data_IF_457016917505
#
_entry.id   IF_457016917505
#
_cell.length_a   1.000
_cell.length_b   1.000
_cell.length_c   1.000
_cell.angle_alpha   90.00
_cell.angle_beta   90.00
_cell.angle_gamma   90.00
#
_symmetry.space_group_name_H-M   'P 1'
#
loop_
_entity.id
_entity.type
_entity.pdbx_description
1 polymer ?
#
# COMPACT_ATOMS: atom_id res chain seq x y z
N UNK A 1 -5.16 13.42 68.13
CA UNK A 1 -5.25 12.19 69.09
C UNK A 1 -5.38 10.88 67.97
N UNK A 2 -4.48 10.17 67.57
CA UNK A 2 -4.25 9.14 66.44
C UNK A 2 -4.88 7.95 67.44
N UNK A 3 -5.57 7.62 66.26
CA UNK A 3 -6.91 6.22 66.46
C UNK A 3 -5.52 5.17 65.85
N UNK A 4 -5.84 4.11 66.91
CA UNK A 4 -5.29 2.89 67.20
C UNK A 4 -5.80 1.62 65.61
N UNK A 5 -4.58 0.80 65.76
CA UNK A 5 -4.83 -0.68 64.71
C UNK A 5 -5.98 -1.41 65.37
N UNK A 6 -6.37 -2.12 64.51
CA UNK A 6 -7.18 -3.58 64.88
C UNK A 6 -6.48 -4.63 63.89
N UNK A 7 -5.75 -5.56 63.84
CA UNK A 7 -5.24 -6.77 63.45
C UNK A 7 -6.26 -7.62 63.28
N UNK A 8 -7.61 -7.90 62.55
CA UNK A 8 -8.50 -9.10 62.04
C UNK A 8 -7.59 -9.73 61.30
N UNK A 9 -8.39 -11.44 62.21
CA UNK A 9 -8.19 -12.58 62.29
C UNK A 9 -8.22 -13.03 60.64
N UNK A 10 -8.12 -14.25 60.18
CA UNK A 10 -7.70 -15.62 59.32
C UNK A 10 -9.67 -15.93 59.33
N UNK A 11 -10.13 -15.73 57.81
CA UNK A 11 -11.39 -16.50 57.80
C UNK A 11 -10.67 -17.63 56.75
N UNK A 12 -11.19 -18.78 57.33
CA UNK A 12 -10.88 -19.66 56.52
C UNK A 12 -11.91 -20.34 55.20
N UNK A 13 -10.93 -20.97 54.91
CA UNK A 13 -11.25 -21.32 53.06
C UNK A 13 -13.23 -22.26 53.37
N UNK A 14 -14.04 -21.98 52.45
CA UNK A 14 -15.23 -23.23 51.70
C UNK A 14 -14.47 -22.85 50.31
N UNK A 15 -14.31 -24.29 50.00
CA UNK A 15 -14.21 -24.67 48.04
C UNK A 15 -15.47 -25.03 47.50
N UNK A 16 -15.33 -23.93 46.40
CA UNK A 16 -16.32 -23.87 44.85
C UNK A 16 -15.02 -24.90 43.99
N UNK A 17 -15.91 -25.98 43.81
CA UNK A 17 -15.72 -26.63 42.70
C UNK A 17 -15.27 -25.70 41.32
N UNK A 18 -13.69 -25.91 40.65
CA UNK A 18 -13.32 -25.78 39.54
C UNK A 18 -14.19 -26.02 38.48
N UNK A 19 -15.04 -25.72 37.84
CA UNK A 19 -15.93 -26.45 36.50
C UNK A 19 -14.59 -26.37 35.36
N UNK A 20 -14.24 -27.20 35.18
CA UNK A 20 -13.13 -27.03 33.93
C UNK A 20 -14.20 -27.44 32.86
N UNK A 21 -14.44 -26.12 32.02
CA UNK A 21 -14.81 -26.39 30.49
C UNK A 21 -13.81 -27.13 29.99
N UNK A 22 -14.04 -27.89 29.15
CA UNK A 22 -13.04 -28.46 27.86
C UNK A 22 -13.55 -27.64 26.63
N UNK A 23 -12.84 -26.94 26.07
CA UNK A 23 -13.36 -26.75 24.77
C UNK A 23 -12.90 -27.45 23.83
N UNK A 24 -13.64 -28.00 23.01
CA UNK A 24 -13.75 -29.04 21.84
C UNK A 24 -12.77 -27.71 20.60
N UNK A 25 -11.84 -28.18 20.56
CA UNK A 25 -11.68 -27.57 19.40
C UNK A 25 -12.42 -28.21 18.17
N UNK A 26 -13.85 -27.76 17.99
CA UNK A 26 -14.29 -28.10 16.88
C UNK A 26 -14.01 -27.69 15.64
N UNK A 27 -13.25 -28.58 14.79
CA UNK A 27 -12.83 -28.29 13.21
C UNK A 27 -13.63 -28.12 12.44
N UNK A 28 -14.04 -26.79 11.84
CA UNK A 28 -14.93 -26.71 11.11
C UNK A 28 -14.63 -27.23 10.10
N UNK A 29 -15.56 -28.13 9.45
CA UNK A 29 -15.69 -29.33 8.31
C UNK A 29 -16.15 -28.96 7.45
N UNK A 30 -16.24 -27.64 7.15
CA UNK A 30 -17.05 -27.61 6.02
C UNK A 30 -16.71 -27.58 4.95
N UNK A 31 -17.31 -27.91 3.44
CA UNK A 31 -16.99 -28.20 2.34
C UNK A 31 -16.21 -27.06 1.86
N UNK A 32 -14.74 -27.23 1.47
CA UNK A 32 -14.22 -26.44 0.65
C UNK A 32 -15.17 -26.09 -0.91
N UNK A 33 -15.44 -24.79 -0.95
CA UNK A 33 -16.01 -24.07 -1.73
C UNK A 33 -15.25 -24.16 -2.93
N UNK A 34 -15.54 -24.13 -3.99
CA UNK A 34 -14.29 -24.09 -4.92
C UNK A 34 -14.53 -22.64 -5.18
N UNK A 35 -13.60 -22.12 -5.48
CA UNK A 35 -13.78 -20.42 -5.56
C UNK A 35 -14.56 -20.29 -6.88
N UNK A 36 -15.86 -19.69 -7.03
CA UNK A 36 -16.26 -18.96 -8.11
C UNK A 36 -15.51 -18.35 -9.28
N UNK A 37 -15.52 -18.50 -9.64
CA UNK A 37 -14.51 -17.38 -10.84
C UNK A 37 -13.99 -15.80 -10.55
N UNK A 38 -12.70 -16.13 -10.12
CA UNK A 38 -13.05 -14.63 -9.44
C UNK A 38 -13.11 -12.92 -10.91
N UNK A 39 -14.09 -12.39 -10.59
CA UNK A 39 -14.59 -11.38 -11.58
C UNK A 39 -13.24 -11.01 -11.96
N UNK A 40 -13.28 -10.84 -13.67
CA UNK A 40 -11.83 -10.38 -14.31
C UNK A 40 -11.52 -8.85 -13.58
N UNK A 41 -9.92 -9.14 -13.09
CA UNK A 41 -9.70 -7.33 -12.61
C UNK A 41 -9.59 -7.06 -13.98
N UNK A 42 -9.89 -5.40 -13.53
CA UNK A 42 -9.76 -4.60 -14.73
C UNK A 42 -8.54 -4.18 -15.05
N UNK A 43 -8.13 -3.32 -16.11
CA UNK A 43 -6.60 -3.89 -16.96
C UNK A 43 -5.90 -3.15 -15.85
N UNK A 44 -6.63 -1.39 -15.73
CA UNK A 44 -6.07 -0.75 -14.56
C UNK A 44 -5.70 -1.18 -13.08
N UNK A 45 -6.21 -2.22 -12.54
CA UNK A 45 -6.49 -2.75 -11.45
C UNK A 45 -5.18 -3.60 -11.58
N UNK A 46 -5.24 -4.25 -12.54
CA UNK A 46 -3.74 -5.08 -12.96
C UNK A 46 -2.22 -4.40 -12.81
N UNK A 47 -2.73 -3.18 -13.49
CA UNK A 47 -1.15 -2.47 -13.71
C UNK A 47 -0.83 -2.17 -12.10
N UNK A 48 -2.04 -1.75 -11.07
CA UNK A 48 -1.96 -1.34 -9.51
C UNK A 48 -1.08 -2.10 -9.21
N UNK A 49 -1.59 -3.44 -8.93
CA UNK A 49 -0.94 -4.69 -8.88
C UNK A 49 0.37 -5.31 -9.36
N UNK A 50 0.93 -5.13 -10.54
CA UNK A 50 2.15 -4.85 -10.92
C UNK A 50 3.01 -3.64 -10.05
N UNK A 51 2.74 -2.65 -10.26
CA UNK A 51 3.58 -1.71 -9.51
C UNK A 51 3.76 -1.95 -8.09
N UNK A 52 3.23 -2.56 -7.49
CA UNK A 52 3.22 -3.16 -6.30
C UNK A 52 4.26 -4.41 -6.29
N UNK A 53 3.97 -5.32 -6.94
CA UNK A 53 4.93 -6.20 -7.30
C UNK A 53 6.54 -5.65 -7.84
N UNK A 54 6.37 -5.12 -9.24
CA UNK A 54 7.65 -4.02 -8.76
C UNK A 54 8.46 -3.37 -7.87
N UNK A 55 7.67 -2.88 -6.50
CA UNK A 55 8.17 -2.36 -5.23
C UNK A 55 8.34 -3.17 -4.26
N UNK A 56 7.47 -4.41 -4.47
CA UNK A 56 8.27 -5.51 -3.81
C UNK A 56 9.30 -6.57 -4.17
N UNK A 57 9.32 -6.39 -5.46
CA UNK A 57 11.07 -7.54 -5.99
C UNK A 57 11.95 -5.86 -5.89
N UNK A 58 11.96 -4.88 -5.66
CA UNK A 58 12.95 -3.90 -5.27
C UNK A 58 13.41 -3.97 -3.94
N UNK A 59 12.83 -4.71 -3.18
CA UNK A 59 13.17 -5.13 -2.04
C UNK A 59 13.74 -6.44 -1.92
N UNK A 60 13.50 -7.06 -2.43
CA UNK A 60 13.87 -8.13 -2.06
C UNK A 60 15.90 -8.27 -2.76
N UNK A 61 16.22 -7.15 -3.67
CA UNK A 61 17.35 -7.13 -3.80
C UNK A 61 18.31 -7.33 -2.79
N UNK A 62 18.90 -8.23 -2.59
CA UNK A 62 20.50 -8.28 -1.57
C UNK A 62 21.00 -7.16 -1.21
N UNK A 63 21.47 -6.40 -0.37
CA UNK A 63 22.32 -5.45 -0.26
C UNK A 63 21.94 -4.31 -0.43
N UNK A 64 20.82 -3.98 -1.18
CA UNK A 64 20.21 -2.83 -2.30
C UNK A 64 19.72 -2.10 -1.23
N UNK A 65 20.02 -2.25 0.18
CA UNK A 65 18.74 -1.57 0.87
C UNK A 65 19.73 -1.30 2.62
N UNK A 66 19.06 0.07 2.64
CA UNK A 66 19.82 0.11 4.33
C UNK A 66 19.35 -0.66 5.08
N UNK A 67 20.65 -0.98 6.30
CA UNK A 67 19.88 -1.74 7.48
C UNK A 67 19.22 -1.32 8.48
N UNK A 68 18.54 0.23 8.24
CA UNK A 68 17.78 0.73 8.34
C UNK A 68 16.61 0.84 7.03
N UNK A 69 15.91 0.20 7.06
CA UNK A 69 14.63 0.37 6.16
C UNK A 69 13.18 0.55 6.91
N UNK A 70 12.46 1.38 6.27
CA UNK A 70 11.18 1.40 6.61
C UNK A 70 10.64 1.01 5.56
N UNK A 71 10.00 0.38 5.26
CA UNK A 71 9.23 -0.69 4.08
C UNK A 71 8.23 0.37 4.02
N UNK A 72 7.36 0.68 5.74
CA UNK A 72 6.05 0.73 5.17
C UNK A 72 5.70 2.36 4.10
N UNK A 73 7.04 3.68 4.09
CA UNK A 73 7.28 4.66 3.63
C UNK A 73 7.20 4.71 2.17
N UNK A 74 7.56 3.89 1.36
CA UNK A 74 7.40 3.82 -0.17
C UNK A 74 6.18 2.95 -0.67
N UNK A 75 5.80 2.18 0.01
CA UNK A 75 4.58 1.87 -0.36
C UNK A 75 3.67 2.42 -0.30
N UNK A 76 3.60 3.69 1.29
CA UNK A 76 2.57 4.50 1.36
C UNK A 76 2.54 5.86 0.06
N UNK A 77 3.92 6.13 -0.13
CA UNK A 77 4.26 7.93 -1.23
C UNK A 77 3.81 6.86 -2.46
N UNK A 78 4.11 5.59 -2.91
CA UNK A 78 3.90 5.01 -4.11
C UNK A 78 2.06 4.64 -4.55
N UNK A 79 1.79 4.34 -3.22
CA UNK A 79 -0.08 4.19 -3.87
C UNK A 79 -1.05 5.24 -3.48
N UNK A 80 -0.40 6.29 -2.96
CA UNK A 80 -0.95 7.54 -2.79
C UNK A 80 -0.94 8.20 -4.36
N UNK A 81 0.25 8.33 -4.45
CA UNK A 81 0.40 9.02 -6.14
C UNK A 81 0.33 8.17 -7.07
N UNK A 82 0.02 6.55 -7.21
CA UNK A 82 -1.45 6.04 -7.73
C UNK A 82 -2.77 6.13 -7.96
N UNK A 83 -3.21 6.60 -6.57
CA UNK A 83 -4.32 7.21 -6.47
C UNK A 83 -4.50 8.44 -6.46
N UNK A 84 -4.00 9.14 -6.56
CA UNK A 84 -4.04 10.64 -7.07
C UNK A 84 -3.89 10.82 -8.72
N UNK A 85 -3.56 9.88 -9.54
CA UNK A 85 -3.09 9.79 -10.56
C UNK A 85 -4.00 8.67 -11.44
N UNK A 86 -4.38 7.80 -10.77
CA UNK A 86 -6.02 7.57 -11.06
C UNK A 86 -7.36 8.38 -10.89
N UNK A 87 -7.24 8.86 -9.54
CA UNK A 87 -8.66 9.92 -9.42
C UNK A 87 -8.41 11.22 -10.01
N UNK A 88 -7.19 11.24 -10.60
CA UNK A 88 -7.26 12.38 -11.83
C UNK A 88 -7.63 12.44 -13.30
N UNK A 89 -8.12 11.06 -14.03
CA UNK A 89 -8.39 10.81 -15.48
C UNK A 89 -9.92 10.00 -14.77
N UNK A 90 -9.93 9.89 -13.65
CA UNK A 90 -11.42 8.82 -12.92
C UNK A 90 -11.74 9.02 -11.77
N UNK A 91 -12.51 10.78 -12.06
CA UNK A 91 -12.49 10.91 -10.35
C UNK A 91 -13.98 11.21 -9.28
N UNK A 92 -13.72 9.78 -8.83
CA UNK A 92 -14.55 8.94 -8.23
C UNK A 92 -14.51 9.46 -6.84
N UNK A 93 -13.34 10.14 -6.47
CA UNK A 93 -13.06 10.30 -5.09
C UNK A 93 -12.39 11.69 -4.74
N UNK A 94 -12.43 12.16 -3.12
CA UNK A 94 -11.82 13.36 -3.09
C UNK A 94 -9.80 12.54 -3.31
N UNK A 95 -9.11 13.68 -4.07
CA UNK A 95 -7.96 13.40 -4.26
C UNK A 95 -6.80 13.32 -2.81
N UNK A 96 -5.56 12.64 -2.32
CA UNK A 96 -5.42 12.40 -1.43
C UNK A 96 -4.69 13.95 -1.10
N UNK A 97 -4.20 14.62 -2.56
CA UNK A 97 -3.28 16.18 -2.17
C UNK A 97 -3.77 16.48 -3.86
N UNK A 98 -3.39 16.26 -4.68
CA UNK A 98 -3.50 16.96 -5.95
C UNK A 98 -4.30 15.86 -7.02
N UNK A 99 -4.79 17.11 -7.99
CA UNK A 99 -6.13 16.77 -8.91
C UNK A 99 -5.46 17.28 -10.12
N UNK A 100 -4.82 16.36 -11.30
CA UNK A 100 -4.45 17.16 -12.31
C UNK A 100 -5.68 16.76 -13.41
N UNK A 101 -5.84 18.23 -14.16
CA UNK A 101 -6.81 17.75 -15.27
C UNK A 101 -6.33 16.43 -16.45
N UNK A 102 -6.93 15.81 -16.97
CA UNK A 102 -6.91 14.93 -17.94
C UNK A 102 -7.13 15.04 -19.14
N UNK A 103 -6.31 15.09 -20.50
CA UNK A 103 -6.85 15.20 -21.89
C UNK A 103 -7.72 13.88 -21.83
N UNK A 104 -8.98 14.04 -22.90
CA UNK A 104 -10.44 13.15 -23.19
C UNK A 104 -9.12 12.22 -23.65
N UNK A 105 -9.28 10.87 -23.20
CA UNK A 105 -9.08 10.10 -23.31
C UNK A 105 -7.26 9.29 -23.16
N UNK A 106 -7.00 9.84 -21.95
CA UNK A 106 -5.95 9.76 -21.44
C UNK A 106 -6.17 8.36 -21.11
N UNK A 107 -5.16 7.49 -21.04
CA UNK A 107 -5.30 6.07 -20.53
C UNK A 107 -4.92 6.30 -19.07
N UNK A 108 -5.70 5.74 -18.01
CA UNK A 108 -6.03 5.44 -16.44
C UNK A 108 -4.78 4.11 -16.48
N UNK A 109 -4.22 3.02 -16.60
CA UNK A 109 -2.70 2.61 -17.12
C UNK A 109 -1.54 3.08 -17.43
N UNK A 110 -1.11 4.44 -17.96
CA UNK A 110 -0.58 5.10 -18.13
C UNK A 110 0.17 6.06 -17.13
N UNK A 111 -1.27 6.79 -16.57
CA UNK A 111 -1.34 7.51 -15.14
C UNK A 111 -0.81 6.62 -14.36
N UNK A 112 -1.06 5.75 -13.66
CA UNK A 112 -0.87 4.92 -12.55
C UNK A 112 0.15 4.46 -13.36
N UNK A 113 0.68 3.68 -14.00
CA UNK A 113 2.66 3.41 -14.16
C UNK A 113 3.36 4.12 -14.18
N UNK A 114 3.02 6.04 -14.93
CA UNK A 114 4.41 6.45 -14.66
C UNK A 114 3.93 7.38 -13.50
N UNK A 115 3.21 7.16 -12.77
CA UNK A 115 3.23 7.99 -11.35
C UNK A 115 3.72 6.98 -10.55
N UNK A 116 3.68 5.80 -10.64
CA UNK A 116 4.35 4.49 -9.54
C UNK A 116 5.82 5.02 -10.45
N UNK A 117 6.34 4.42 -11.49
CA UNK A 117 7.45 4.56 -11.97
C UNK A 117 8.40 5.89 -11.45
N UNK A 118 7.73 7.07 -10.99
CA UNK A 118 8.08 8.52 -11.23
C UNK A 118 8.92 8.62 -9.53
N UNK A 119 7.75 7.72 -9.32
CA UNK A 119 8.33 8.03 -7.31
C UNK A 119 9.02 7.15 -7.34
N UNK A 120 8.90 5.76 -7.67
CA UNK A 120 10.17 4.50 -7.71
C UNK A 120 11.66 4.80 -7.59
N UNK A 121 11.85 5.91 -9.07
CA UNK A 121 12.88 6.36 -9.43
C UNK A 121 13.56 7.32 -8.56
N UNK A 122 12.81 7.58 -8.50
CA UNK A 122 13.24 9.19 -6.80
C UNK A 122 13.42 8.50 -5.42
N UNK A 123 13.04 7.50 -5.40
CA UNK A 123 13.19 6.38 -3.72
C UNK A 123 13.91 5.50 -3.87
N UNK A 124 14.30 4.95 -5.13
CA UNK A 124 15.07 3.89 -5.33
C UNK A 124 15.82 4.00 -6.56
N UNK A 125 16.77 4.94 -6.56
CA UNK A 125 17.59 5.40 -7.87
C UNK A 125 18.80 4.18 -8.61
N UNK A 126 19.08 3.39 -7.80
CA UNK A 126 20.28 2.79 -8.28
C UNK A 126 19.03 1.55 -9.08
N UNK A 127 17.91 1.15 -8.88
CA UNK A 127 17.03 0.47 -10.04
C UNK A 127 16.34 0.80 -10.66
N UNK A 128 16.46 2.13 -11.35
CA UNK A 128 15.79 2.85 -12.41
C UNK A 128 15.62 2.34 -13.45
N UNK A 129 16.53 1.33 -13.85
CA UNK A 129 16.61 0.53 -15.22
C UNK A 129 15.74 -0.45 -15.32
N UNK A 130 15.57 -1.10 -13.99
CA UNK A 130 13.92 -2.06 -13.45
C UNK A 130 12.99 -1.41 -13.98
N UNK A 131 12.82 -0.45 -13.48
CA UNK A 131 11.57 0.61 -13.58
C UNK A 131 11.29 1.15 -14.55
N UNK A 132 12.28 1.67 -15.73
CA UNK A 132 12.27 2.24 -17.13
C UNK A 132 11.67 1.13 -17.61
N UNK A 133 12.36 -0.51 -17.37
CA UNK A 133 11.36 -1.20 -18.14
C UNK A 133 9.78 -1.76 -17.83
N UNK A 134 9.77 -1.82 -16.98
CA UNK A 134 8.43 -2.30 -16.25
C UNK A 134 7.40 -0.69 -16.64
N UNK A 135 7.90 0.09 -16.73
CA UNK A 135 7.19 1.30 -17.50
C UNK A 135 7.03 1.03 -19.17
N UNK A 136 7.96 0.92 -19.73
CA UNK A 136 7.53 0.32 -21.25
C UNK A 136 7.08 -0.53 -21.84
N UNK A 137 7.23 -1.43 -20.68
CA UNK A 137 6.22 -2.91 -20.84
C UNK A 137 4.69 -2.61 -20.56
N UNK A 138 4.74 -1.39 -19.80
CA UNK A 138 3.13 -1.73 -19.41
C UNK A 138 2.14 -0.68 -20.62
N UNK A 139 3.30 0.66 -20.99
CA UNK A 139 2.99 1.48 -22.02
C UNK A 139 2.69 1.15 -23.59
N UNK A 140 3.76 -0.10 -23.95
CA UNK A 140 3.79 -0.67 -25.11
C UNK A 140 2.28 -1.57 -25.77
N UNK A 141 1.76 -2.15 -24.85
CA UNK A 141 0.14 -2.12 -25.66
C UNK A 141 -0.88 -0.99 -25.47
N UNK A 142 -0.62 -0.25 -25.15
CA UNK A 142 -1.60 1.04 -25.15
C UNK A 142 -1.14 1.97 -26.33
N UNK A 143 -2.34 2.66 -26.98
CA UNK A 143 -2.21 3.96 -27.59
C UNK A 143 -1.31 4.72 -27.83
N UNK A 144 -0.42 5.23 -28.49
CA UNK A 144 0.68 6.36 -27.75
C UNK A 144 0.14 7.29 -27.66
N UNK A 145 -1.14 8.19 -28.14
CA UNK A 145 -1.24 9.73 -27.79
C UNK A 145 -2.30 9.29 -26.46
N UNK A 146 -2.82 8.48 -26.14
CA UNK A 146 -3.77 7.92 -25.13
C UNK A 146 -2.50 7.67 -23.81
N UNK A 147 -1.44 6.82 -23.97
CA UNK A 147 -0.28 6.60 -23.30
C UNK A 147 0.74 7.82 -22.83
N UNK A 148 0.82 8.48 -23.68
CA UNK A 148 1.33 10.00 -23.27
C UNK A 148 0.65 10.96 -22.80
N UNK A 149 -0.72 10.91 -22.98
CA UNK A 149 -1.64 12.37 -22.85
C UNK A 149 -1.89 11.47 -20.97
N UNK A 150 -1.85 10.09 -20.39
CA UNK A 150 -2.05 9.15 -19.20
C UNK A 150 -0.36 9.36 -18.87
N UNK A 151 0.73 9.26 -18.63
CA UNK A 151 1.98 9.37 -18.60
C UNK A 151 1.98 11.13 -18.09
N UNK A 152 1.95 11.79 -19.02
CA UNK A 152 1.97 13.26 -18.18
C UNK A 152 1.29 13.47 -17.37
N UNK A 153 -0.31 13.05 -17.06
CA UNK A 153 -0.83 13.16 -15.40
C UNK A 153 0.04 12.26 -14.35
N UNK A 154 0.28 11.46 -14.64
CA UNK A 154 1.18 10.43 -13.92
C UNK A 154 2.35 11.26 -12.88
N UNK A 155 3.52 11.42 -13.84
CA UNK A 155 4.25 12.65 -14.05
C UNK A 155 3.89 13.69 -12.95
N UNK A 156 2.79 14.28 -13.53
CA UNK A 156 2.81 15.87 -13.03
C UNK A 156 2.15 15.19 -11.29
N UNK A 157 1.31 14.00 -11.13
CA UNK A 157 0.86 13.55 -9.92
C UNK A 157 2.04 13.24 -9.04
N UNK A 158 3.27 12.47 -9.58
CA UNK A 158 4.11 12.02 -8.82
C UNK A 158 4.83 12.86 -8.21
N UNK A 159 5.53 13.91 -8.82
CA UNK A 159 6.15 15.55 -8.49
C UNK A 159 5.35 16.15 -7.08
N UNK A 160 4.41 16.36 -7.84
CA UNK A 160 3.42 16.77 -6.33
C UNK A 160 3.26 15.97 -5.29
N UNK A 161 2.98 14.74 -4.86
CA UNK A 161 3.75 13.82 -3.75
C UNK A 161 4.77 14.15 -3.56
N UNK A 162 5.81 13.64 -4.51
CA UNK A 162 7.32 13.82 -4.03
C UNK A 162 7.75 14.77 -2.57
N UNK A 163 6.95 15.72 -3.39
CA UNK A 163 7.29 17.36 -3.09
C UNK A 163 6.92 17.07 -1.33
N UNK A 164 5.25 17.09 -1.60
CA UNK A 164 4.83 17.00 -0.18
C UNK A 164 5.40 15.83 0.97
N UNK A 165 6.18 14.68 0.36
CA UNK A 165 6.65 13.84 1.08
C UNK A 165 7.90 14.30 1.56
N UNK A 166 8.85 15.23 1.12
CA UNK A 166 10.08 15.57 1.16
C UNK A 166 10.48 15.26 2.64
N UNK A 167 10.02 16.34 3.16
CA UNK A 167 9.98 16.23 4.49
C UNK A 167 9.04 15.60 5.81
N UNK A 168 8.88 14.86 5.28
CA UNK A 168 7.43 14.08 6.39
C UNK A 168 7.97 13.77 7.50
N UNK A 169 9.03 13.59 7.72
CA UNK A 169 9.99 13.57 9.23
C UNK A 169 10.25 11.66 9.40
N UNK A 170 9.95 11.49 9.17
CA UNK A 170 10.45 10.02 8.48
C UNK A 170 12.00 9.53 9.43
N UNK A 171 12.74 10.58 9.19
CA UNK A 171 14.33 10.52 9.36
C UNK A 171 14.86 11.17 10.40
N UNK A 172 13.53 11.41 11.52
CA UNK A 172 13.63 12.26 12.34
C UNK A 172 14.62 11.28 13.60
N UNK A 173 15.27 11.85 14.19
CA UNK A 173 16.08 10.91 15.46
C UNK A 173 15.91 11.68 16.35
#
# INVERSE_FOLDING_TARGET
MPGQIRKSCARTWCGAPVVLLAATLGFVTGPFQPATAQPATSPTAEVVIEWNRVLSAAFAVPGAQPATIFFPRPYAILHVAIFDALNSIEPRYMPYHVRVNAAPGASPEAAVAQAAHDVLVAMLPTQQAAFDTALAETLAPLSPGAAADGAAVGAAVAREILELRRNDGWNRT
#
